data_IF_540127663390
#
_entry.id   IF_540127663390
#
_cell.length_a   1.000
_cell.length_b   1.000
_cell.length_c   1.000
_cell.angle_alpha   90.00
_cell.angle_beta   90.00
_cell.angle_gamma   90.00
#
_symmetry.space_group_name_H-M   'P 1'
#
loop_
_entity.id
_entity.type
_entity.pdbx_description
1 polymer ?
#
# COMPACT_ATOMS: atom_id res chain seq x y z
N UNK A 1 2.43 8.44 10.40
CA UNK A 1 3.27 8.03 11.05
C UNK A 1 3.61 6.22 10.34
N UNK A 2 4.68 5.99 11.19
CA UNK A 2 5.07 4.55 10.54
C UNK A 2 4.87 2.93 10.50
N UNK A 3 4.14 2.46 9.92
CA UNK A 3 3.93 0.94 10.62
C UNK A 3 4.31 -0.02 10.06
N UNK A 4 5.67 0.08 10.07
CA UNK A 4 6.48 -1.51 9.56
C UNK A 4 5.70 -2.83 9.58
N UNK A 5 6.28 -3.39 8.38
CA UNK A 5 5.84 -4.67 7.76
C UNK A 5 6.50 -5.05 7.02
N UNK A 6 6.64 -6.85 6.63
CA UNK A 6 7.30 -7.03 5.62
C UNK A 6 6.85 -6.67 3.97
N UNK A 7 7.60 -6.32 3.06
CA UNK A 7 7.02 -6.04 2.12
C UNK A 7 7.46 -7.01 0.72
N UNK A 8 7.68 -8.32 1.20
CA UNK A 8 8.31 -9.30 0.31
C UNK A 8 8.63 -10.72 0.45
N UNK A 9 8.26 -11.54 -0.01
CA UNK A 9 8.10 -13.01 0.56
C UNK A 9 6.54 -13.29 0.57
N UNK A 10 6.46 -14.88 0.37
CA UNK A 10 5.09 -15.66 0.58
C UNK A 10 3.94 -15.11 1.81
N UNK A 11 4.85 -14.88 2.58
CA UNK A 11 4.18 -14.87 3.75
C UNK A 11 4.08 -12.52 4.29
N UNK A 12 4.56 -12.05 3.04
CA UNK A 12 4.31 -10.73 3.33
C UNK A 12 3.01 -10.25 3.89
N UNK A 13 1.85 -10.88 2.67
CA UNK A 13 0.11 -10.16 2.44
C UNK A 13 -0.28 -10.26 3.31
N UNK A 14 -0.31 -11.48 4.37
CA UNK A 14 -1.31 -11.40 5.28
C UNK A 14 -0.69 -10.26 6.65
N UNK A 15 0.22 -9.98 6.65
CA UNK A 15 1.06 -8.72 7.40
C UNK A 15 1.09 -7.58 7.25
N UNK A 16 1.28 -7.33 5.51
CA UNK A 16 0.83 -5.73 4.94
C UNK A 16 -0.77 -5.72 5.19
N UNK A 17 -1.89 -6.78 5.57
CA UNK A 17 -3.12 -6.11 5.42
C UNK A 17 -3.46 -6.13 7.17
N UNK A 18 -2.29 -6.12 7.80
CA UNK A 18 -2.74 -6.07 9.08
C UNK A 18 -2.04 -4.69 9.59
N UNK A 19 -0.96 -4.49 8.86
CA UNK A 19 -0.17 -2.91 9.37
C UNK A 19 -1.56 -2.15 8.98
N UNK A 20 -1.89 -2.31 7.36
CA UNK A 20 -3.12 -1.20 6.58
C UNK A 20 -4.14 -1.32 7.79
N UNK A 21 -4.66 -2.46 8.62
CA UNK A 21 -5.73 -1.99 9.34
C UNK A 21 -5.26 -1.66 10.50
N UNK A 22 -4.01 -1.56 11.42
CA UNK A 22 -3.51 -1.29 12.18
C UNK A 22 -3.70 0.81 12.10
N UNK A 23 -3.55 0.91 10.69
CA UNK A 23 -3.58 2.56 10.23
C UNK A 23 -4.51 2.98 10.28
N UNK A 24 -5.56 1.88 9.73
CA UNK A 24 -6.78 2.63 9.33
C UNK A 24 -7.13 2.59 10.59
N UNK A 25 -7.07 2.34 11.97
CA UNK A 25 -7.74 2.38 13.31
C UNK A 25 -7.28 3.21 13.85
N UNK A 26 -6.14 3.89 13.53
CA UNK A 26 -5.40 5.24 14.61
C UNK A 26 -6.19 6.25 13.38
N UNK A 27 -6.99 6.80 14.63
CA UNK A 27 -7.54 8.74 14.66
C UNK A 27 -6.65 9.46 14.05
N UNK A 28 -5.40 9.05 14.42
CA UNK A 28 -4.88 10.45 14.06
C UNK A 28 -4.36 10.23 12.93
N UNK A 29 -4.55 9.39 11.80
CA UNK A 29 -3.68 9.12 10.46
C UNK A 29 -4.94 9.84 9.55
N UNK A 30 -4.64 10.40 8.47
CA UNK A 30 -5.69 11.23 7.71
C UNK A 30 -5.62 10.29 6.31
N UNK A 31 -4.75 10.50 6.21
CA UNK A 31 -4.11 9.20 4.64
C UNK A 31 -2.81 8.29 4.93
N UNK A 32 -3.31 6.81 4.07
CA UNK A 32 -2.45 5.62 4.34
C UNK A 32 -1.51 5.64 3.12
N UNK A 33 -0.14 5.35 3.39
CA UNK A 33 0.22 5.23 1.82
C UNK A 33 0.74 3.80 1.93
N UNK A 34 0.54 2.60 1.33
CA UNK A 34 0.54 1.58 0.85
C UNK A 34 2.10 1.16 -0.34
N UNK A 35 3.38 1.71 0.78
CA UNK A 35 4.32 2.15 -0.12
C UNK A 35 5.35 0.79 -0.46
N UNK A 36 6.21 0.33 -1.40
CA UNK A 36 7.46 -0.12 -1.43
C UNK A 36 8.04 0.40 -2.53
N UNK A 37 9.51 0.43 -2.50
CA UNK A 37 10.32 0.35 -3.62
C UNK A 37 10.54 -0.21 -4.67
N UNK A 38 11.69 -0.11 -5.63
CA UNK A 38 11.72 -1.28 -6.72
C UNK A 38 12.20 -2.11 -6.83
N UNK A 39 11.80 -2.92 -7.79
CA UNK A 39 12.78 -4.83 -7.51
C UNK A 39 11.71 -5.47 -8.84
N UNK A 40 12.04 -6.93 -8.65
CA UNK A 40 11.17 -7.64 -9.52
C UNK A 40 9.34 -7.54 -9.66
N UNK A 41 8.93 -8.28 -10.73
CA UNK A 41 7.60 -8.42 -10.03
C UNK A 41 7.27 -9.30 -9.08
N UNK A 42 8.43 -10.51 -8.94
CA UNK A 42 8.07 -11.46 -8.31
C UNK A 42 8.36 -10.75 -6.93
N UNK A 43 9.05 -9.90 -6.55
CA UNK A 43 9.27 -9.40 -4.82
C UNK A 43 8.33 -8.31 -4.57
N UNK A 44 7.46 -8.19 -5.46
CA UNK A 44 6.15 -7.33 -5.39
C UNK A 44 4.46 -8.05 -5.15
N UNK A 45 4.77 -9.67 -5.81
CA UNK A 45 3.76 -10.20 -5.69
C UNK A 45 2.84 -10.67 -4.06
N UNK A 46 3.40 -10.06 -3.61
CA UNK A 46 2.52 -10.24 -1.68
C UNK A 46 1.54 -8.99 -1.66
N UNK A 47 1.57 -7.96 -2.84
CA UNK A 47 0.70 -7.07 -2.87
C UNK A 47 -0.76 -7.24 -4.05
N UNK A 48 -0.02 -8.68 -3.71
CA UNK A 48 -1.44 -9.21 -5.27
C UNK A 48 -2.20 -10.03 -3.96
N UNK A 49 -2.00 -10.24 -2.95
CA UNK A 49 -2.56 -11.44 -1.56
C UNK A 49 -3.72 -10.83 -1.89
N UNK A 50 -4.98 -11.67 -1.76
CA UNK A 50 -6.20 -11.33 -1.05
C UNK A 50 -6.76 -10.52 -0.07
N UNK A 51 -5.74 -10.93 1.05
CA UNK A 51 -6.38 -10.52 2.35
C UNK A 51 -5.23 -8.65 2.40
N UNK A 52 -4.30 -8.20 1.40
CA UNK A 52 -4.14 -6.92 1.39
C UNK A 52 -4.95 -6.10 0.34
N UNK A 53 -5.73 -6.53 -0.52
CA UNK A 53 -6.77 -6.44 -1.21
C UNK A 53 -7.71 -5.94 -0.48
N UNK A 54 -8.12 -7.06 0.11
CA UNK A 54 -9.42 -6.52 1.10
C UNK A 54 -9.48 -5.91 2.31
N UNK A 55 -7.92 -5.89 3.07
CA UNK A 55 -7.66 -4.62 3.94
C UNK A 55 -7.97 -3.09 3.39
N UNK A 56 -7.72 -3.08 1.74
CA UNK A 56 -7.52 -1.68 1.12
C UNK A 56 -8.75 -1.23 1.05
N UNK A 57 -9.86 -2.22 0.43
CA UNK A 57 -10.55 -2.34 0.22
C UNK A 57 -11.87 -2.01 0.63
N UNK A 58 -11.72 -2.33 2.11
CA UNK A 58 -12.53 -2.12 3.42
C UNK A 58 -11.64 -1.12 4.47
N UNK A 59 -11.21 -0.47 4.40
CA UNK A 59 -10.82 1.04 4.49
C UNK A 59 -11.79 1.94 4.70
N UNK A 60 -11.29 2.74 5.76
CA UNK A 60 -11.97 4.05 6.09
C UNK A 60 -11.34 5.07 5.48
N UNK A 61 -10.11 5.29 6.01
CA UNK A 61 -9.09 6.05 6.16
C UNK A 61 -8.35 6.26 4.36
N UNK A 62 -8.82 7.10 3.36
CA UNK A 62 -8.27 7.04 1.96
C UNK A 62 -6.69 6.43 1.68
N UNK A 63 -6.56 5.50 0.91
CA UNK A 63 -5.45 4.93 0.72
C UNK A 63 -4.69 5.34 -0.84
N UNK A 64 -3.33 5.76 -0.88
CA UNK A 64 -2.36 5.35 -2.07
C UNK A 64 -2.12 4.97 -2.07
N UNK A 65 -1.65 3.49 -2.78
CA UNK A 65 -0.97 2.83 -3.53
C UNK A 65 0.41 3.58 -4.35
N UNK A 66 2.06 2.58 -3.55
CA UNK A 66 2.68 3.43 -4.24
C UNK A 66 4.10 2.27 -4.38
N UNK A 67 3.52 1.09 -5.12
CA UNK A 67 4.12 -0.23 -5.14
C UNK A 67 5.05 -0.57 -6.18
N UNK A 68 6.30 -0.40 -6.09
CA UNK A 68 7.57 -0.38 -7.67
C UNK A 68 7.83 0.88 -8.28
N UNK A 69 7.58 1.20 -9.21
CA UNK A 69 7.50 2.28 -10.25
C UNK A 69 6.61 2.11 -11.31
N UNK A 70 6.32 3.16 -12.24
CA UNK A 70 5.24 4.03 -12.93
C UNK A 70 4.30 2.26 -13.87
N UNK A 71 5.35 1.37 -14.14
CA UNK A 71 5.17 0.01 -14.58
C UNK A 71 4.53 -1.23 -14.28
N UNK A 72 4.58 -1.15 -12.98
CA UNK A 72 4.70 -1.94 -12.20
C UNK A 72 2.96 -1.93 -11.77
N UNK A 73 2.15 -3.10 -12.08
CA UNK A 73 1.21 -2.85 -11.11
C UNK A 73 1.02 -4.31 -10.98
N UNK A 74 0.16 -4.30 -9.59
CA UNK A 74 -0.30 -5.01 -8.78
C UNK A 74 -2.24 -4.75 -8.10
N UNK A 75 -2.80 -5.69 -8.22
CA UNK A 75 -4.10 -5.74 -7.79
C UNK A 75 -4.23 -5.03 -6.32
N UNK A 76 -3.30 -4.63 -5.61
CA UNK A 76 -3.51 -3.59 -4.51
C UNK A 76 -4.00 -2.22 -5.10
N UNK A 77 -3.38 -1.63 -6.56
CA UNK A 77 -2.79 -0.52 -7.20
C UNK A 77 -4.44 -0.51 -7.90
N UNK A 78 -5.36 -1.15 -8.32
CA UNK A 78 -6.55 -1.36 -8.43
C UNK A 78 -7.64 -0.54 -7.52
N UNK A 79 -7.54 -1.31 -6.44
CA UNK A 79 -8.78 -1.02 -5.17
C UNK A 79 -8.36 -0.09 -3.92
N UNK A 80 -7.30 0.61 -4.18
CA UNK A 80 -6.37 1.97 -3.96
C UNK A 80 -7.38 2.98 -4.45
N UNK A 81 -7.33 4.23 -3.51
CA UNK A 81 -8.24 5.08 -4.20
C UNK A 81 -7.35 6.26 -5.05
N UNK A 82 -5.83 6.11 -4.94
CA UNK A 82 -5.55 6.80 -5.87
C UNK A 82 -3.85 6.06 -5.70
N UNK A 83 -3.21 5.94 -7.05
CA UNK A 83 -1.94 5.36 -7.24
C UNK A 83 -1.00 6.52 -7.71
N UNK A 84 0.17 5.85 -6.95
CA UNK A 84 1.57 6.63 -7.02
C UNK A 84 2.87 5.83 -7.53
N UNK A 85 3.05 6.30 -8.64
CA UNK A 85 4.50 5.77 -9.33
C UNK A 85 5.57 5.53 -8.29
N UNK A 86 5.57 5.87 -7.16
CA UNK A 86 6.71 5.83 -6.44
C UNK A 86 6.16 6.13 -4.83
N UNK A 87 6.75 5.16 -4.30
CA UNK A 87 6.57 6.16 -2.36
C UNK A 87 6.58 7.85 -2.45
N UNK A 88 7.49 8.23 -3.19
CA UNK A 88 7.81 9.51 -3.16
C UNK A 88 6.69 10.77 -3.77
N UNK A 89 5.89 9.92 -5.30
CA UNK A 89 5.29 10.65 -5.61
C UNK A 89 3.70 10.63 -4.73
N UNK A 90 3.46 9.23 -4.12
CA UNK A 90 2.60 9.40 -3.41
C UNK A 90 2.69 10.37 -1.90
N UNK A 91 3.96 10.72 -1.12
CA UNK A 91 3.70 11.41 -0.71
C UNK A 91 3.41 12.98 -1.34
N UNK A 92 3.93 13.34 -2.20
CA UNK A 92 3.60 14.50 -3.40
C UNK A 92 2.30 14.76 -3.64
N UNK A 93 0.85 13.78 -3.93
CA UNK A 93 -0.12 13.38 -4.18
C UNK A 93 -0.60 13.47 -2.77
N UNK A 94 -0.34 13.37 -1.50
CA UNK A 94 -0.43 13.20 -0.11
C UNK A 94 -0.94 14.72 0.42
N UNK A 95 -0.10 15.45 0.25
CA UNK A 95 0.01 17.07 0.74
C UNK A 95 0.07 18.03 -0.20
N UNK A 96 0.37 17.68 -1.55
CA UNK A 96 -0.27 18.96 -2.78
C UNK A 96 -1.30 18.97 -2.97
N UNK A 97 -2.12 20.33 -3.22
CA UNK A 97 -3.45 20.89 -3.64
C UNK A 97 -3.50 20.39 -5.04
#
# INVERSE_FOLDING_TARGET
KLFSVPVQGNTAGPVIARGIAAADADPEVDVIIVGRGGGSMEDLWCFNDRAVVEAIYNAHTPIISAVGHETDYTLCDYVADARGATPSHAAEMAVLP
#
